data_IF_445031152953
#
_entry.id   IF_445031152953
#
_cell.length_a   1.000
_cell.length_b   1.000
_cell.length_c   1.000
_cell.angle_alpha   90.00
_cell.angle_beta   90.00
_cell.angle_gamma   90.00
#
_symmetry.space_group_name_H-M   'P 1'
#
loop_
_entity.id
_entity.type
_entity.pdbx_description
1 polymer ?
#
# COMPACT_ATOMS: atom_id res chain seq x y z
N UNK A 1 54.30 -34.39 -27.60
CA UNK A 1 52.95 -33.46 -28.52
C UNK A 1 52.89 -32.63 -27.04
N UNK A 2 52.47 -31.55 -27.69
CA UNK A 2 51.64 -30.33 -26.85
C UNK A 2 52.13 -30.07 -25.47
N UNK A 3 52.92 -28.64 -25.38
CA UNK A 3 52.81 -27.67 -24.10
C UNK A 3 51.40 -27.48 -23.63
N UNK A 4 51.66 -27.32 -22.19
CA UNK A 4 50.25 -26.59 -21.34
C UNK A 4 51.16 -25.40 -20.91
N UNK A 5 50.90 -24.55 -21.59
CA UNK A 5 50.66 -22.91 -21.20
C UNK A 5 49.13 -23.13 -20.13
N UNK A 6 48.85 -22.05 -19.20
CA UNK A 6 49.18 -21.00 -19.20
C UNK A 6 48.83 -20.83 -17.17
N UNK A 7 49.41 -19.76 -17.08
CA UNK A 7 49.84 -19.05 -15.27
C UNK A 7 48.91 -19.39 -14.43
N UNK A 8 49.10 -19.26 -13.47
CA UNK A 8 48.46 -19.03 -11.99
C UNK A 8 48.24 -17.48 -11.83
N UNK A 9 47.59 -17.09 -11.26
CA UNK A 9 46.86 -15.88 -10.53
C UNK A 9 46.25 -14.65 -11.28
N UNK A 10 44.97 -14.30 -10.80
CA UNK A 10 44.59 -13.87 -9.84
C UNK A 10 43.11 -13.94 -9.57
N UNK A 11 42.98 -14.99 -8.31
CA UNK A 11 41.05 -14.66 -8.23
C UNK A 11 41.27 -13.42 -7.28
N UNK A 12 40.12 -12.32 -7.68
CA UNK A 12 39.87 -11.65 -7.38
C UNK A 12 38.52 -11.70 -6.73
N UNK A 13 37.85 -12.18 -5.91
CA UNK A 13 36.78 -11.44 -4.37
C UNK A 13 37.18 -10.24 -3.65
N UNK A 14 36.30 -9.59 -3.15
CA UNK A 14 36.64 -8.82 -2.23
C UNK A 14 36.88 -7.62 -2.46
N UNK A 15 35.91 -6.84 -2.21
CA UNK A 15 35.19 -6.14 -1.17
C UNK A 15 33.47 -5.34 -1.76
N UNK A 16 32.67 -5.55 -1.15
CA UNK A 16 31.31 -4.97 -1.33
C UNK A 16 31.51 -3.84 0.08
N UNK A 17 32.24 -3.03 -0.05
CA UNK A 17 31.29 -1.94 1.30
C UNK A 17 31.10 -0.46 0.75
N UNK A 18 29.61 -0.85 0.29
CA UNK A 18 28.91 0.37 0.24
C UNK A 18 28.06 1.05 1.55
N UNK A 19 28.98 2.17 2.05
CA UNK A 19 28.75 2.20 3.08
C UNK A 19 26.63 2.78 3.30
N UNK A 20 26.24 2.04 5.06
CA UNK A 20 24.80 2.99 4.84
C UNK A 20 25.32 3.70 5.23
N UNK A 21 25.02 5.00 4.71
CA UNK A 21 25.00 5.89 5.27
C UNK A 21 23.05 6.34 6.02
N UNK A 22 23.45 6.26 7.40
CA UNK A 22 22.23 6.10 8.15
C UNK A 22 21.98 7.68 8.61
N UNK A 23 21.41 8.36 7.62
CA UNK A 23 21.02 9.74 8.45
C UNK A 23 20.71 9.58 10.13
N UNK A 24 20.86 9.37 11.29
CA UNK A 24 20.19 10.11 12.39
C UNK A 24 19.66 11.61 12.15
N UNK A 25 18.32 11.76 12.42
CA UNK A 25 17.89 12.98 12.99
C UNK A 25 17.19 12.47 13.69
N UNK A 26 17.35 12.39 14.66
CA UNK A 26 17.08 12.44 16.33
C UNK A 26 16.77 14.68 16.46
N UNK A 27 16.36 14.61 17.24
CA UNK A 27 15.73 16.15 18.12
C UNK A 27 14.96 17.21 17.29
N UNK A 28 13.83 16.87 18.22
CA UNK A 28 12.55 18.01 19.34
C UNK A 28 12.17 19.15 18.42
N UNK A 29 10.72 18.92 18.70
CA UNK A 29 9.77 19.82 18.93
C UNK A 29 9.86 21.19 18.58
N UNK A 30 9.05 21.75 17.25
CA UNK A 30 8.65 23.12 17.01
C UNK A 30 7.35 23.19 16.28
N UNK A 31 5.95 23.31 17.30
CA UNK A 31 5.21 23.97 16.63
C UNK A 31 3.82 23.56 16.30
N UNK A 32 2.98 23.32 16.96
CA UNK A 32 1.46 23.85 17.27
C UNK A 32 1.39 25.06 16.22
N UNK A 33 0.96 24.68 14.75
CA UNK A 33 0.39 25.75 14.09
C UNK A 33 -1.44 24.92 13.81
N UNK A 34 -1.97 25.08 15.06
CA UNK A 34 -3.40 25.40 14.52
C UNK A 34 -3.64 26.78 13.87
N UNK A 35 -4.79 26.44 13.03
CA UNK A 35 -5.34 27.38 12.70
C UNK A 35 -5.06 27.84 11.33
N UNK A 36 -6.09 27.18 10.42
CA UNK A 36 -6.30 28.36 9.14
C UNK A 36 -7.97 27.59 8.76
N UNK A 37 -8.67 28.29 9.89
CA UNK A 37 -9.69 28.40 9.48
C UNK A 37 -10.25 29.38 9.03
N UNK A 38 -10.18 29.34 7.53
CA UNK A 38 -10.91 30.67 6.70
C UNK A 38 -12.22 30.61 6.13
N UNK A 39 -13.32 29.68 6.81
CA UNK A 39 -14.85 30.24 6.76
C UNK A 39 -14.95 30.66 4.79
N UNK A 40 -16.17 29.69 4.98
CA UNK A 40 -17.04 29.80 3.99
C UNK A 40 -17.56 29.81 2.79
N UNK A 41 -18.22 27.90 3.14
CA UNK A 41 -20.31 28.55 2.43
C UNK A 41 -21.04 27.42 3.62
N UNK A 42 -22.14 27.78 4.10
CA UNK A 42 -22.64 27.16 4.37
C UNK A 42 -23.71 26.66 3.69
N UNK A 43 -23.74 25.49 3.55
CA UNK A 43 -25.35 24.60 3.27
C UNK A 43 -24.81 23.54 4.24
N UNK A 44 -25.88 23.97 4.76
CA UNK A 44 -26.59 23.03 5.99
C UNK A 44 -27.30 22.23 5.53
N UNK A 45 -27.42 20.95 5.26
CA UNK A 45 -28.49 20.02 5.09
C UNK A 45 -28.58 18.68 5.80
N UNK A 46 -30.03 18.45 6.07
CA UNK A 46 -29.74 17.30 7.38
C UNK A 46 -29.29 15.98 7.32
N UNK A 47 -29.21 15.51 8.65
CA UNK A 47 -29.13 13.92 8.44
C UNK A 47 -29.96 13.10 7.72
N UNK A 48 -28.81 12.33 7.30
CA UNK A 48 -29.72 10.67 6.68
C UNK A 48 -28.74 10.08 6.03
N UNK A 49 -29.04 9.25 6.61
CA UNK A 49 -28.06 7.58 6.39
C UNK A 49 -29.04 7.42 5.15
N UNK A 50 -29.33 8.48 4.09
CA UNK A 50 -29.73 7.63 2.31
C UNK A 50 -28.55 7.13 1.89
N UNK A 51 -29.15 6.20 1.56
CA UNK A 51 -28.81 4.52 0.57
C UNK A 51 -28.92 5.86 -0.93
N UNK A 52 -27.95 6.81 -1.20
CA UNK A 52 -27.91 7.36 -2.66
C UNK A 52 -27.45 6.62 -4.06
N UNK A 53 -28.47 6.02 -4.62
CA UNK A 53 -28.31 6.20 -5.95
C UNK A 53 -27.85 7.18 -6.28
N UNK A 54 -26.50 7.80 -6.73
CA UNK A 54 -26.15 9.30 -7.83
C UNK A 54 -24.53 8.75 -7.69
N UNK A 55 -24.38 8.53 -9.41
CA UNK A 55 -23.10 9.15 -10.35
C UNK A 55 -21.73 8.52 -10.01
N UNK A 56 -21.64 8.77 -8.42
CA UNK A 56 -20.05 8.58 -7.90
C UNK A 56 -19.51 7.12 -8.67
N UNK A 57 -18.13 7.16 -8.69
CA UNK A 57 -17.26 5.93 -8.60
C UNK A 57 -17.73 5.10 -7.42
N UNK A 58 -18.00 3.61 -8.08
CA UNK A 58 -18.65 2.39 -6.89
C UNK A 58 -17.56 2.06 -6.11
N UNK A 59 -16.16 1.98 -6.45
CA UNK A 59 -15.05 2.33 -6.00
C UNK A 59 -14.54 2.78 -4.98
N UNK A 60 -15.30 3.81 -4.75
CA UNK A 60 -15.09 5.04 -3.76
C UNK A 60 -14.70 4.68 -2.43
N UNK A 61 -13.56 5.23 -1.47
CA UNK A 61 -13.06 4.37 -0.54
C UNK A 61 -13.78 4.95 0.56
N UNK A 62 -14.84 4.75 0.99
CA UNK A 62 -15.48 5.54 2.54
C UNK A 62 -15.01 5.46 3.59
N UNK A 63 -14.37 4.46 4.22
CA UNK A 63 -13.08 4.07 5.50
C UNK A 63 -11.71 4.17 4.86
N UNK A 64 -11.03 5.03 5.73
CA UNK A 64 -9.64 4.48 5.07
C UNK A 64 -8.99 3.40 6.09
N UNK A 65 -8.15 2.28 5.58
CA UNK A 65 -8.21 1.18 5.65
C UNK A 65 -6.59 0.85 5.33
N UNK A 66 -5.66 0.20 6.19
CA UNK A 66 -4.27 -0.09 6.06
C UNK A 66 -4.17 -1.38 5.04
N UNK A 67 -2.81 -1.12 4.60
CA UNK A 67 -2.33 -2.43 3.71
C UNK A 67 -1.25 -3.13 4.66
N UNK A 68 -1.64 -4.17 4.14
CA UNK A 68 -0.80 -5.58 4.87
C UNK A 68 0.29 -5.81 4.01
N UNK A 69 1.86 -6.35 4.25
CA UNK A 69 2.67 -7.51 3.56
C UNK A 69 2.37 -8.58 3.15
N UNK A 70 1.35 -9.23 3.84
CA UNK A 70 0.68 -10.50 3.67
C UNK A 70 -0.76 -10.73 3.98
N UNK A 71 -1.55 -11.30 2.96
CA UNK A 71 -2.64 -11.68 3.44
C UNK A 71 -3.52 -12.45 4.83
N UNK A 72 -3.37 -11.80 5.83
CA UNK A 72 -3.12 -12.08 7.16
C UNK A 72 -3.29 -10.84 8.62
N UNK A 73 -3.98 -10.72 9.32
CA UNK A 73 -4.15 -9.81 10.47
C UNK A 73 -3.27 -9.59 11.22
N UNK A 74 -2.08 -10.76 11.33
CA UNK A 74 -0.76 -10.70 12.24
C UNK A 74 0.05 -9.88 11.46
N UNK A 75 0.28 -9.72 10.14
CA UNK A 75 1.18 -9.06 9.12
C UNK A 75 1.58 -7.54 9.15
N UNK A 76 2.89 -7.63 9.04
CA UNK A 76 3.12 -5.67 9.10
C UNK A 76 2.15 -5.03 8.46
N UNK A 77 1.79 -4.05 8.85
CA UNK A 77 1.25 -2.76 7.99
C UNK A 77 2.00 -1.38 7.81
N UNK A 78 2.40 -1.56 6.58
CA UNK A 78 3.33 -0.66 5.67
C UNK A 78 2.39 0.51 4.58
N UNK A 79 0.98 1.32 5.62
CA UNK A 79 0.41 2.02 4.13
C UNK A 79 -0.97 1.56 4.31
N UNK A 80 -1.63 3.38 4.46
CA UNK A 80 -2.84 3.13 4.40
C UNK A 80 -3.64 4.27 3.07
N UNK A 81 -4.50 3.64 2.93
CA UNK A 81 -5.43 4.40 1.82
C UNK A 81 -6.55 4.90 2.63
N UNK A 82 -7.09 6.56 1.83
CA UNK A 82 -7.56 7.14 2.49
C UNK A 82 -8.88 6.99 2.04
N UNK A 83 -9.60 7.88 2.79
CA UNK A 83 -11.10 8.64 2.27
C UNK A 83 -11.01 9.24 1.11
N UNK A 84 -11.95 8.73 0.16
CA UNK A 84 -12.11 9.17 -0.99
C UNK A 84 -10.99 8.76 -1.94
N UNK A 85 -10.29 8.20 -1.50
CA UNK A 85 -9.51 6.81 -2.64
C UNK A 85 -10.22 6.36 -3.14
N UNK A 86 -9.50 5.51 -4.42
CA UNK A 86 -10.67 4.27 -5.13
C UNK A 86 -9.89 2.70 -5.21
N UNK A 87 -10.39 1.86 -4.35
CA UNK A 87 -10.02 0.67 -4.46
C UNK A 87 -9.73 0.09 -5.77
N UNK A 88 -8.66 -0.61 -5.60
CA UNK A 88 -7.71 -1.31 -6.98
C UNK A 88 -7.47 -2.46 -6.23
N UNK A 89 -8.12 -3.22 -7.09
CA UNK A 89 -7.15 -4.76 -6.84
C UNK A 89 -6.44 -5.38 -8.28
N UNK A 90 -5.95 -6.47 -7.96
CA UNK A 90 -5.36 -7.26 -8.66
C UNK A 90 -6.14 -8.51 -9.08
N UNK A 91 -5.94 -9.11 -7.72
CA UNK A 91 -6.43 -10.55 -7.77
C UNK A 91 -7.14 -10.80 -6.01
N UNK A 92 -7.57 -11.59 -6.13
CA UNK A 92 -8.26 -12.44 -4.52
C UNK A 92 -7.44 -13.89 -4.44
N UNK A 93 -7.44 -13.53 -2.76
CA UNK A 93 -6.57 -14.88 -2.24
C UNK A 93 -7.47 -15.13 -0.63
N UNK A 94 -8.46 -15.53 -0.71
CA UNK A 94 -9.59 -15.75 0.53
C UNK A 94 -10.31 -14.73 0.25
N UNK A 95 -10.43 -14.23 1.12
CA UNK A 95 -11.31 -13.20 1.77
C UNK A 95 -9.70 -11.60 1.80
N UNK A 96 -9.32 -11.82 1.19
CA UNK A 96 -8.02 -10.80 0.86
C UNK A 96 -7.73 -10.25 -0.67
N UNK A 97 -7.29 -9.18 -1.02
CA UNK A 97 -7.72 -8.32 -1.92
C UNK A 97 -5.52 -8.00 -2.36
N UNK A 98 -5.01 -8.83 -2.93
CA UNK A 98 -3.76 -8.04 -3.88
C UNK A 98 -4.02 -6.52 -4.49
N UNK A 99 -3.37 -5.69 -4.30
CA UNK A 99 -3.27 -4.07 -4.65
C UNK A 99 -1.58 -3.67 -5.06
N UNK A 100 -1.43 -3.05 -5.96
CA UNK A 100 -0.19 -2.44 -5.98
C UNK A 100 0.63 -2.13 -4.87
N UNK A 101 -0.06 -1.26 -3.66
CA UNK A 101 0.39 -0.97 -2.26
C UNK A 101 0.36 -2.47 -1.63
N UNK A 102 0.14 -3.61 -1.69
CA UNK A 102 0.03 -4.41 -0.59
C UNK A 102 -1.03 -5.16 -1.01
N UNK A 103 -1.61 -5.85 0.24
CA UNK A 103 -3.01 -6.68 0.39
C UNK A 103 -3.28 -5.62 1.02
N UNK A 104 -5.18 -5.89 1.16
CA UNK A 104 -5.87 -5.31 1.88
C UNK A 104 -7.65 -6.24 1.84
N UNK A 105 -7.82 -6.18 3.35
CA UNK A 105 -9.10 -7.51 3.60
C UNK A 105 -10.29 -6.63 2.77
N UNK A 106 -11.37 -8.03 2.28
CA UNK A 106 -12.22 -7.87 1.25
C UNK A 106 -13.69 -7.04 2.05
N UNK A 107 -13.58 -6.76 3.30
CA UNK A 107 -14.51 -5.57 4.14
C UNK A 107 -14.09 -4.61 4.20
N UNK A 108 -12.95 -4.45 3.31
CA UNK A 108 -12.37 -2.83 3.21
C UNK A 108 -12.65 -2.40 1.63
N UNK A 109 -13.61 -3.32 1.07
CA UNK A 109 -13.97 -3.02 -0.37
C UNK A 109 -15.26 -2.30 -0.79
N UNK A 110 -15.30 -1.26 -1.27
CA UNK A 110 -17.09 -0.72 -0.88
C UNK A 110 -17.56 -1.86 -1.74
N UNK A 111 -19.09 -1.75 -1.31
CA UNK A 111 -19.56 -3.06 -1.37
C UNK A 111 -20.39 -3.27 -3.43
N UNK A 112 -20.66 -1.64 -3.58
CA UNK A 112 -20.83 -1.61 -5.34
C UNK A 112 -19.92 -1.66 -6.05
N UNK A 113 -18.35 -1.93 -5.44
CA UNK A 113 -16.87 -1.94 -6.08
C UNK A 113 -16.51 -3.53 -7.16
N UNK A 114 -16.95 -3.34 -7.94
CA UNK A 114 -17.03 -4.56 -8.62
C UNK A 114 -15.98 -4.47 -9.82
N UNK A 115 -15.49 -5.33 -10.10
CA UNK A 115 -13.96 -5.76 -11.41
C UNK A 115 -13.32 -7.21 -11.44
N UNK A 116 -12.87 -7.55 -12.65
CA UNK A 116 -12.54 -8.51 -13.38
C UNK A 116 -11.20 -9.51 -11.48
N UNK A 117 -11.06 -8.70 -10.88
CA UNK A 117 -9.70 -9.21 -9.71
C UNK A 117 -10.97 -9.74 -8.80
N UNK A 118 -12.28 -9.70 -8.95
CA UNK A 118 -13.32 -10.62 -7.77
C UNK A 118 -12.98 -12.01 -8.32
N UNK A 119 -12.72 -12.24 -9.58
CA UNK A 119 -12.61 -13.97 -10.01
C UNK A 119 -11.00 -14.14 -10.27
N UNK A 120 -10.19 -13.50 -10.25
CA UNK A 120 -8.55 -13.77 -10.48
C UNK A 120 -8.25 -14.07 -8.89
N UNK A 121 -7.86 -15.28 -9.08
CA UNK A 121 -7.05 -15.66 -8.09
C UNK A 121 -5.36 -15.58 -8.12
N UNK A 122 -5.41 -15.26 -6.99
CA UNK A 122 -3.98 -14.94 -6.72
C UNK A 122 -2.89 -16.08 -6.43
N UNK A 123 -2.19 -16.42 -6.66
CA UNK A 123 -1.07 -17.27 -6.48
C UNK A 123 -0.78 -17.19 -4.65
N UNK A 124 -0.69 -18.59 -4.47
CA UNK A 124 -0.56 -19.08 -2.45
C UNK A 124 0.90 -17.68 -2.42
N UNK A 125 0.49 -17.01 -1.50
CA UNK A 125 1.92 -15.72 -1.12
C UNK A 125 2.73 -16.34 -0.68
N UNK A 126 3.88 -16.12 -1.16
CA UNK A 126 5.49 -16.53 -0.24
C UNK A 126 5.50 -15.69 1.18
N UNK A 127 5.90 -16.01 2.42
CA UNK A 127 5.90 -15.73 3.54
C UNK A 127 7.89 -15.56 3.60
#
# INVERSE_FOLDING_TARGET
MKSPLYFLTILLPLLTELAFASPTADIEDTDILEERDRGGDRDQDHGGFKGGSGGGNPCKVFKPYWYYKYPCDSSDKFGRENQGGTFTATCKYNNWYKTKKGWTQGSNRPQRCHGNWENQKCPPPTF
#
